data_IF_327849352760
#
_entry.id   IF_327849352760
#
_cell.length_a   1.000
_cell.length_b   1.000
_cell.length_c   1.000
_cell.angle_alpha   90.00
_cell.angle_beta   90.00
_cell.angle_gamma   90.00
#
_symmetry.space_group_name_H-M   'P 1'
#
loop_
_entity.id
_entity.type
_entity.pdbx_description
1 polymer ?
#
# COMPACT_ATOMS: atom_id res chain seq x y z
N UNK A 1 -7.97 10.69 -7.60
CA UNK A 1 -8.14 10.60 -9.08
C UNK A 1 -8.88 11.58 -9.86
N UNK A 2 -8.78 12.08 -10.67
CA UNK A 2 -9.37 12.70 -11.59
C UNK A 2 -10.50 11.42 -12.01
N UNK A 3 -12.09 11.62 -12.08
CA UNK A 3 -12.78 10.76 -12.45
C UNK A 3 -12.95 9.85 -14.18
N UNK A 4 -12.55 10.83 -14.73
CA UNK A 4 -11.90 10.67 -16.57
C UNK A 4 -11.24 9.43 -16.82
N UNK A 5 -9.85 9.55 -16.07
CA UNK A 5 -8.44 8.70 -16.13
C UNK A 5 -9.32 7.23 -15.46
N UNK A 6 -10.15 7.20 -14.83
CA UNK A 6 -10.53 5.80 -13.73
C UNK A 6 -11.41 5.35 -15.24
N UNK A 7 -12.26 6.08 -15.23
CA UNK A 7 -13.69 5.32 -16.77
C UNK A 7 -12.37 4.98 -17.79
N UNK A 8 -11.61 5.93 -18.02
CA UNK A 8 -10.60 5.28 -19.28
C UNK A 8 -9.61 3.99 -18.78
N UNK A 9 -9.23 4.03 -17.56
CA UNK A 9 -8.73 2.53 -17.32
C UNK A 9 -9.84 1.34 -17.14
N UNK A 10 -10.74 1.62 -16.96
CA UNK A 10 -11.66 0.13 -16.74
C UNK A 10 -12.13 -0.18 -18.14
N UNK A 11 -12.54 1.21 -18.76
CA UNK A 11 -13.12 0.88 -20.61
C UNK A 11 -11.39 -0.28 -21.41
N UNK A 12 -10.76 0.33 -20.97
CA UNK A 12 -9.31 -0.62 -21.50
C UNK A 12 -9.39 -1.76 -21.00
N UNK A 13 -9.38 -2.44 -19.77
CA UNK A 13 -9.85 -3.37 -19.41
C UNK A 13 -10.65 -4.02 -19.91
N UNK A 14 -12.38 -3.76 -19.64
CA UNK A 14 -13.10 -4.29 -20.17
C UNK A 14 -13.27 -4.79 -21.57
N UNK A 15 -12.31 -3.78 -22.68
CA UNK A 15 -12.44 -4.09 -24.39
C UNK A 15 -11.28 -5.30 -24.54
N UNK A 16 -10.32 -4.90 -23.23
CA UNK A 16 -9.21 -6.35 -23.41
C UNK A 16 -9.59 -7.52 -22.94
N UNK A 17 -10.61 -7.41 -21.78
CA UNK A 17 -11.53 -9.17 -21.24
C UNK A 17 -12.35 -9.09 -22.78
N UNK A 18 -13.03 -8.37 -23.64
CA UNK A 18 -13.84 -9.35 -25.01
C UNK A 18 -12.71 -9.49 -25.93
N UNK A 19 -11.44 -8.97 -26.40
CA UNK A 19 -10.90 -9.09 -27.32
C UNK A 19 -10.14 -10.70 -26.86
N UNK A 20 -10.01 -10.94 -25.77
CA UNK A 20 -8.96 -11.43 -25.07
C UNK A 20 -10.46 -13.25 -25.85
N UNK A 21 -11.63 -12.72 -24.96
CA UNK A 21 -12.16 -13.99 -25.09
C UNK A 21 -12.93 -14.36 -26.65
N UNK A 22 -13.15 -13.58 -27.69
CA UNK A 22 -12.80 -13.87 -28.78
C UNK A 22 -12.12 -14.64 -29.57
N UNK A 23 -11.04 -14.03 -29.25
CA UNK A 23 -9.32 -14.71 -29.60
C UNK A 23 -9.40 -16.19 -29.07
N UNK A 24 -10.11 -16.49 -27.69
CA UNK A 24 -10.10 -17.95 -27.25
C UNK A 24 -10.94 -18.50 -28.17
N UNK A 25 -12.34 -17.85 -28.44
CA UNK A 25 -13.21 -19.00 -29.14
C UNK A 25 -12.62 -18.78 -30.61
N UNK A 26 -11.72 -18.42 -31.20
CA UNK A 26 -11.30 -18.46 -32.81
C UNK A 26 -10.62 -19.43 -32.74
N UNK A 27 -9.68 -19.52 -31.84
CA UNK A 27 -8.46 -20.13 -31.37
C UNK A 27 -9.29 -21.74 -31.16
N UNK A 28 -10.47 -21.96 -30.13
CA UNK A 28 -10.62 -23.16 -30.22
C UNK A 28 -11.53 -23.89 -31.91
N UNK A 29 -11.60 -23.20 -32.49
CA UNK A 29 -11.98 -23.66 -33.47
C UNK A 29 -11.02 -23.98 -34.68
N UNK A 30 -9.74 -23.62 -34.69
CA UNK A 30 -8.79 -24.24 -35.35
C UNK A 30 -7.86 -25.55 -34.69
N UNK A 31 -7.86 -26.17 -36.07
CA UNK A 31 -7.25 -27.64 -35.95
C UNK A 31 -6.22 -27.60 -36.09
N UNK A 32 -5.45 -26.85 -36.18
CA UNK A 32 -3.77 -27.34 -36.45
C UNK A 32 -3.08 -26.77 -35.32
N UNK A 33 -1.77 -27.38 -35.66
CA UNK A 33 -0.97 -26.49 -34.38
C UNK A 33 -1.58 -27.14 -32.37
N UNK A 34 -1.57 -28.04 -32.39
CA UNK A 34 -2.58 -28.29 -31.20
C UNK A 34 -1.59 -27.74 -30.14
N UNK A 35 -0.18 -28.08 -30.02
CA UNK A 35 0.21 -27.50 -29.01
C UNK A 35 0.32 -26.05 -28.35
N UNK A 36 0.58 -25.59 -29.52
CA UNK A 36 1.23 -24.10 -29.43
C UNK A 36 -0.30 -23.11 -29.87
N UNK A 37 -1.64 -23.79 -29.90
CA UNK A 37 -3.01 -23.26 -29.99
C UNK A 37 -3.50 -23.49 -28.43
N UNK A 38 -3.18 -24.60 -28.12
CA UNK A 38 -3.18 -25.19 -26.51
C UNK A 38 -2.57 -24.30 -25.60
N UNK A 39 -1.46 -23.70 -25.48
CA UNK A 39 -0.74 -22.98 -24.51
C UNK A 39 -1.11 -21.36 -24.44
N UNK A 40 -1.19 -21.13 -25.89
CA UNK A 40 -1.55 -19.52 -26.02
C UNK A 40 -3.04 -19.56 -25.70
N UNK A 41 -4.15 -20.75 -25.81
CA UNK A 41 -5.83 -20.49 -25.06
C UNK A 41 -5.57 -20.95 -23.65
N UNK A 42 -4.42 -21.65 -22.65
CA UNK A 42 -4.43 -21.54 -21.43
C UNK A 42 -3.78 -20.12 -20.89
N UNK A 43 -2.88 -19.67 -21.51
CA UNK A 43 -2.19 -18.28 -20.91
C UNK A 43 -3.23 -16.81 -21.04
N UNK A 44 -3.79 -17.32 -22.13
CA UNK A 44 -4.85 -16.25 -22.14
C UNK A 44 -6.14 -16.37 -21.31
N UNK A 45 -6.73 -17.99 -21.09
CA UNK A 45 -7.67 -18.16 -20.44
C UNK A 45 -7.04 -17.59 -18.92
N UNK A 46 -5.76 -17.65 -18.68
CA UNK A 46 -5.21 -17.08 -17.26
C UNK A 46 -5.45 -15.93 -16.93
N UNK A 47 -4.57 -14.65 -17.80
CA UNK A 47 -5.23 -14.01 -18.13
C UNK A 47 -6.77 -13.19 -18.29
N UNK A 48 -7.43 -13.55 -18.63
CA UNK A 48 -9.18 -13.74 -18.82
C UNK A 48 -9.20 -14.02 -17.59
N UNK A 49 -9.15 -14.55 -16.52
CA UNK A 49 -9.13 -14.46 -15.42
C UNK A 49 -8.85 -12.79 -14.26
N UNK A 50 -7.63 -13.07 -14.91
CA UNK A 50 -6.76 -11.89 -13.83
C UNK A 50 -7.36 -10.30 -14.31
N UNK A 51 -8.34 -10.29 -15.33
CA UNK A 51 -8.49 -9.26 -15.84
C UNK A 51 -9.82 -9.05 -15.19
N UNK A 52 -10.89 -9.89 -15.62
CA UNK A 52 -11.81 -10.28 -14.97
C UNK A 52 -12.07 -9.51 -13.16
N UNK A 53 -11.30 -10.67 -12.53
CA UNK A 53 -11.07 -10.35 -10.81
C UNK A 53 -10.22 -8.87 -10.95
N UNK A 54 -9.38 -8.30 -12.00
CA UNK A 54 -9.32 -6.80 -11.70
C UNK A 54 -10.51 -6.00 -11.88
N UNK A 55 -11.29 -6.14 -13.11
CA UNK A 55 -11.97 -5.43 -13.47
C UNK A 55 -13.31 -4.92 -12.36
N UNK A 56 -13.69 -6.25 -11.17
CA UNK A 56 -15.09 -6.14 -10.44
C UNK A 56 -14.20 -5.66 -9.08
N UNK A 57 -13.09 -5.62 -9.01
CA UNK A 57 -12.23 -4.66 -7.51
C UNK A 57 -12.58 -3.20 -8.39
N UNK A 58 -12.32 -3.05 -9.55
CA UNK A 58 -12.28 -2.17 -9.84
C UNK A 58 -13.43 -0.92 -10.15
N UNK A 59 -14.77 -1.66 -10.02
CA UNK A 59 -16.07 -1.57 -9.61
C UNK A 59 -16.72 -1.10 -8.52
N UNK A 60 -15.57 -1.31 -7.39
CA UNK A 60 -15.95 -1.26 -5.77
C UNK A 60 -15.06 0.03 -5.69
N UNK A 61 -15.92 1.03 -5.56
CA UNK A 61 -15.62 2.70 -5.30
C UNK A 61 -14.38 3.44 -4.50
N UNK A 62 -14.31 2.76 -2.96
CA UNK A 62 -13.69 3.16 -2.16
C UNK A 62 -12.09 2.88 -2.27
N UNK A 63 -11.82 2.08 -3.28
CA UNK A 63 -10.41 1.40 -2.74
C UNK A 63 -9.30 1.87 -4.09
N UNK A 64 -10.06 2.60 -5.16
CA UNK A 64 -9.14 3.51 -6.22
C UNK A 64 -7.72 4.04 -6.18
N UNK A 65 -7.86 4.96 -5.32
CA UNK A 65 -7.34 6.24 -5.21
C UNK A 65 -5.62 5.43 -4.59
N UNK A 66 -5.64 4.86 -3.82
CA UNK A 66 -4.01 4.06 -2.95
C UNK A 66 -3.43 3.23 -4.12
N UNK A 67 -4.28 2.49 -4.95
CA UNK A 67 -4.05 1.69 -5.88
C UNK A 67 -3.65 2.36 -7.02
N UNK A 68 -4.16 3.01 -7.20
CA UNK A 68 -3.61 3.91 -8.84
C UNK A 68 -2.48 4.55 -8.71
N UNK A 69 -2.17 4.95 -7.34
CA UNK A 69 -1.03 5.72 -7.69
C UNK A 69 0.54 4.78 -8.13
N UNK A 70 0.61 3.04 -7.89
CA UNK A 70 1.86 2.69 -7.48
C UNK A 70 1.61 1.89 -9.27
N UNK A 71 0.58 1.84 -9.57
CA UNK A 71 0.58 1.07 -10.77
C UNK A 71 0.93 1.60 -12.10
N UNK A 72 0.32 3.27 -11.69
CA UNK A 72 0.42 4.09 -12.94
C UNK A 72 2.08 4.72 -13.07
N UNK A 73 2.94 4.42 -11.99
CA UNK A 73 4.31 4.40 -12.70
C UNK A 73 4.95 3.97 -13.17
N UNK A 74 4.21 2.86 -13.50
CA UNK A 74 5.19 1.60 -14.27
C UNK A 74 4.34 1.37 -16.00
N UNK A 75 4.06 2.27 -16.36
CA UNK A 75 3.08 2.13 -17.65
C UNK A 75 2.05 1.16 -17.93
N UNK A 76 1.54 1.11 -17.09
CA UNK A 76 0.62 -0.02 -17.19
C UNK A 76 -0.73 0.28 -18.26
N UNK A 77 -1.23 1.29 -18.76
CA UNK A 77 -2.04 1.82 -19.68
C UNK A 77 -1.32 1.72 -21.13
N UNK A 78 -0.01 1.25 -21.34
CA UNK A 78 0.63 1.15 -22.76
C UNK A 78 0.80 0.32 -22.83
N UNK A 79 0.50 -0.63 -21.60
CA UNK A 79 1.24 -1.99 -22.20
C UNK A 79 -0.28 -2.57 -21.97
N UNK A 80 -1.42 -2.18 -21.35
CA UNK A 80 -2.66 -2.93 -21.80
C UNK A 80 -2.94 -2.56 -23.07
N UNK A 81 -2.55 -1.24 -23.82
CA UNK A 81 -3.05 -1.16 -25.27
C UNK A 81 -2.19 -1.26 -25.99
N UNK A 82 -1.10 -1.84 -26.03
CA UNK A 82 -0.20 -2.91 -26.70
C UNK A 82 -0.49 -4.20 -26.78
N UNK A 83 -0.79 -4.88 -25.71
CA UNK A 83 -1.27 -6.31 -25.93
C UNK A 83 -2.77 -6.13 -26.32
N UNK A 84 -3.78 -5.47 -26.36
CA UNK A 84 -4.79 -5.36 -26.95
C UNK A 84 -4.46 -5.42 -28.28
N UNK A 85 -4.08 -4.13 -28.72
CA UNK A 85 -3.46 -4.64 -30.42
C UNK A 85 -3.03 -5.49 -30.90
N UNK A 86 -2.08 -6.04 -30.02
CA UNK A 86 -1.85 -7.45 -30.48
C UNK A 86 -2.59 -9.10 -30.52
N UNK A 87 -3.40 -9.03 -29.30
CA UNK A 87 -4.44 -9.81 -29.20
C UNK A 87 -5.62 -9.71 -30.28
N UNK A 88 -5.79 -8.38 -31.11
CA UNK A 88 -6.86 -8.24 -32.12
C UNK A 88 -6.36 -8.17 -33.47
N UNK A 89 -5.17 -8.15 -33.83
CA UNK A 89 -4.18 -8.78 -34.71
C UNK A 89 -4.14 -10.18 -34.80
N UNK A 90 -3.49 -11.07 -33.70
CA UNK A 90 -4.21 -12.17 -33.77
C UNK A 90 -6.00 -12.60 -34.13
N UNK A 91 -6.29 -12.26 -33.33
CA UNK A 91 -7.97 -12.60 -33.73
C UNK A 91 -8.25 -12.43 -35.22
N UNK A 92 -7.85 -11.21 -36.22
CA UNK A 92 -7.88 -11.01 -37.58
C UNK A 92 -7.17 -12.42 -38.32
N UNK A 93 -5.97 -12.34 -38.02
CA UNK A 93 -4.97 -13.79 -38.38
C UNK A 93 -6.01 -14.72 -38.42
N UNK A 94 -6.35 -15.50 -37.30
CA UNK A 94 -7.21 -16.59 -36.80
C UNK A 94 -9.09 -16.44 -37.50
N UNK A 95 -9.58 -15.42 -37.72
CA UNK A 95 -10.83 -14.85 -37.81
C UNK A 95 -11.24 -16.25 -38.86
N UNK A 96 -12.49 -17.00 -38.95
CA UNK A 96 -13.04 -17.72 -40.11
C UNK A 96 -13.50 -16.41 -41.41
N UNK A 97 -13.20 -16.73 -42.11
CA UNK A 97 -13.71 -16.09 -43.57
C UNK A 97 -15.16 -15.99 -43.84
N UNK A 98 -15.76 -15.22 -43.79
CA UNK A 98 -17.24 -15.41 -44.02
C UNK A 98 -17.41 -16.03 -45.27
N UNK A 99 -17.28 -17.13 -45.82
CA UNK A 99 -17.90 -17.67 -47.13
C UNK A 99 -17.72 -19.17 -47.58
N UNK A 100 -19.01 -19.48 -48.15
CA UNK A 100 -19.66 -20.47 -48.41
C UNK A 100 -20.21 -21.16 -47.25
N UNK A 101 -21.16 -21.53 -46.94
CA UNK A 101 -22.21 -22.58 -46.40
C UNK A 101 -21.37 -23.68 -46.95
N UNK A 102 -20.99 -24.93 -46.54
CA UNK A 102 -21.32 -26.47 -47.20
C UNK A 102 -19.65 -27.09 -47.04
N UNK A 103 -18.39 -26.03 -46.93
CA UNK A 103 -17.18 -27.51 -46.61
C UNK A 103 -16.76 -26.67 -44.89
N UNK A 104 -16.37 -27.30 -44.81
CA UNK A 104 -15.74 -27.31 -43.09
C UNK A 104 -14.75 -26.17 -42.76
N UNK A 105 -14.72 -25.48 -42.47
CA UNK A 105 -14.53 -24.23 -42.31
C UNK A 105 -13.22 -24.45 -41.12
N UNK A 106 -11.67 -25.07 -42.39
CA UNK A 106 -10.77 -24.61 -41.58
C UNK A 106 -10.19 -23.28 -41.33
N UNK A 107 -10.01 -23.20 -40.15
CA UNK A 107 -8.98 -21.99 -39.63
C UNK A 107 -7.91 -22.44 -39.51
N UNK A 108 -7.10 -21.98 -40.57
CA UNK A 108 -5.69 -22.24 -40.91
C UNK A 108 -4.40 -21.53 -40.00
N UNK A 109 -4.04 -22.05 -39.11
CA UNK A 109 -2.81 -21.70 -38.21
C UNK A 109 -2.04 -20.80 -39.29
N UNK A 110 -1.95 -19.58 -39.20
CA UNK A 110 -0.86 -18.79 -39.94
C UNK A 110 0.11 -18.01 -39.31
N UNK A 111 -0.08 -18.72 -37.61
CA UNK A 111 1.46 -17.72 -36.84
C UNK A 111 2.66 -18.53 -37.23
N UNK A 112 3.66 -17.86 -36.96
CA UNK A 112 5.04 -18.50 -36.78
C UNK A 112 5.32 -18.70 -35.46
N UNK A 113 6.29 -19.42 -35.07
CA UNK A 113 6.92 -18.97 -33.94
C UNK A 113 7.05 -17.83 -32.80
N UNK A 114 7.65 -16.55 -33.66
CA UNK A 114 8.24 -15.90 -33.48
C UNK A 114 6.98 -14.89 -32.60
N UNK A 115 5.91 -14.70 -33.67
CA UNK A 115 5.12 -14.20 -33.18
C UNK A 115 3.94 -14.96 -31.83
N UNK A 116 4.02 -15.68 -31.86
CA UNK A 116 3.58 -17.05 -30.83
C UNK A 116 4.19 -16.64 -29.38
N UNK A 117 5.48 -16.73 -29.78
CA UNK A 117 6.67 -16.18 -28.19
C UNK A 117 6.63 -14.16 -28.08
N UNK A 118 6.17 -13.55 -29.11
CA UNK A 118 6.11 -12.21 -28.86
C UNK A 118 4.64 -12.19 -28.12
N UNK A 119 3.29 -12.49 -28.47
CA UNK A 119 2.24 -12.58 -27.75
C UNK A 119 2.45 -13.11 -26.26
N UNK A 120 2.77 -14.33 -26.10
CA UNK A 120 3.03 -15.05 -24.73
C UNK A 120 3.58 -14.01 -23.76
N UNK A 121 4.91 -13.56 -24.45
CA UNK A 121 5.92 -12.84 -23.36
C UNK A 121 4.79 -11.12 -22.97
N UNK A 122 3.96 -10.81 -23.41
CA UNK A 122 3.09 -9.74 -23.43
C UNK A 122 2.26 -10.05 -22.67
N UNK A 123 1.27 -11.06 -22.74
CA UNK A 123 0.54 -12.18 -22.01
C UNK A 123 1.22 -12.00 -20.68
N UNK A 124 2.29 -12.73 -20.33
CA UNK A 124 3.13 -12.51 -18.90
C UNK A 124 3.03 -11.20 -18.07
N UNK A 125 4.25 -10.73 -18.96
CA UNK A 125 4.27 -9.02 -18.46
C UNK A 125 2.71 -8.66 -17.75
N UNK A 126 1.64 -8.80 -18.93
CA UNK A 126 0.35 -8.18 -18.50
C UNK A 126 -0.15 -9.19 -17.01
N UNK A 127 -0.04 -10.11 -17.12
CA UNK A 127 -0.18 -11.28 -15.85
C UNK A 127 0.62 -10.27 -14.64
N UNK A 128 1.78 -10.45 -14.74
CA UNK A 128 2.57 -10.03 -13.68
C UNK A 128 2.13 -8.57 -13.14
N UNK A 129 2.00 -7.61 -13.61
CA UNK A 129 1.63 -6.22 -13.02
C UNK A 129 0.10 -6.53 -13.11
N UNK A 130 -1.06 -7.43 -13.55
CA UNK A 130 -1.97 -7.12 -12.55
C UNK A 130 -2.60 -8.19 -11.43
N UNK A 131 -1.33 -9.37 -11.33
CA UNK A 131 -1.16 -10.04 -10.41
C UNK A 131 -0.51 -9.28 -9.10
N UNK A 132 0.20 -8.39 -9.43
CA UNK A 132 1.05 -7.37 -8.22
C UNK A 132 -0.24 -6.24 -7.88
N UNK A 133 -0.74 -5.97 -8.81
CA UNK A 133 -1.95 -5.24 -8.63
C UNK A 133 -3.44 -5.72 -7.56
N UNK A 134 -3.25 -6.88 -7.83
CA UNK A 134 -4.45 -8.03 -7.07
C UNK A 134 -3.99 -8.01 -5.72
N UNK A 135 -2.71 -8.52 -5.33
CA UNK A 135 -1.99 -8.18 -4.14
C UNK A 135 -2.61 -7.01 -3.03
N UNK A 136 -3.69 -6.79 -2.90
CA UNK A 136 -4.71 -5.62 -2.71
C UNK A 136 -4.29 -6.02 -0.63
N UNK A 137 -4.43 -7.01 -0.51
CA UNK A 137 -4.30 -7.35 1.08
C UNK A 137 -3.25 -6.90 1.47
N UNK A 138 -1.94 -7.28 0.96
CA UNK A 138 -0.70 -6.96 1.53
C UNK A 138 -0.47 -5.32 1.68
N UNK A 139 -0.90 -4.55 0.73
CA UNK A 139 -0.94 -3.44 0.29
C UNK A 139 -1.41 -2.54 1.95
N UNK A 140 -2.97 -3.30 1.30
CA UNK A 140 -3.98 -2.12 3.02
C UNK A 140 -3.18 -2.82 3.87
N UNK A 141 -2.22 -3.70 4.44
CA UNK A 141 -1.94 -4.25 5.71
C UNK A 141 -0.30 -3.53 5.95
N UNK A 142 0.31 -3.33 5.06
CA UNK A 142 1.42 -2.63 5.09
C UNK A 142 1.11 -1.02 5.22
N UNK A 143 -0.17 -0.19 4.88
CA UNK A 143 -0.68 1.00 4.76
C UNK A 143 -1.31 0.91 6.48
N UNK A 144 -1.82 0.08 6.78
CA UNK A 144 -2.37 -0.06 8.25
C UNK A 144 -1.47 -0.22 9.39
N UNK A 145 -0.49 -0.92 9.27
CA UNK A 145 0.68 -1.18 9.92
C UNK A 145 1.93 0.38 9.57
N UNK A 146 1.71 1.13 8.52
CA UNK A 146 2.69 2.40 8.67
C UNK A 146 2.01 3.54 9.44
N UNK A 147 0.62 3.01 9.17
CA UNK A 147 -0.50 4.56 9.88
C UNK A 147 -0.37 3.69 11.82
N UNK A 148 -0.30 2.80 12.16
CA UNK A 148 -0.36 2.60 13.60
C UNK A 148 0.95 2.50 14.38
N UNK A 149 2.16 2.56 13.53
CA UNK A 149 3.88 2.94 13.39
C UNK A 149 3.53 4.82 13.72
N UNK A 150 3.45 4.99 12.86
CA UNK A 150 3.14 6.66 13.00
C UNK A 150 2.06 6.98 14.47
N UNK A 151 0.83 6.65 14.49
CA UNK A 151 0.34 6.44 15.68
C UNK A 151 1.22 6.84 17.01
N UNK A 152 1.50 5.08 16.88
CA UNK A 152 2.81 4.80 18.22
C UNK A 152 3.77 5.66 18.81
N UNK A 153 4.64 6.59 17.55
CA UNK A 153 5.39 7.48 17.31
C UNK A 153 4.82 9.14 17.81
N UNK A 154 3.71 8.76 17.93
CA UNK A 154 3.13 10.22 18.26
C UNK A 154 3.03 10.24 19.74
N UNK A 155 2.47 8.74 20.18
CA UNK A 155 1.97 8.63 21.38
C UNK A 155 3.32 8.47 22.24
N UNK A 156 4.45 8.08 22.07
CA UNK A 156 5.94 8.36 22.78
C UNK A 156 6.66 9.67 22.23
N UNK A 157 6.30 10.57 21.61
CA UNK A 157 6.77 11.73 21.86
C UNK A 157 5.92 12.74 22.85
N UNK A 158 5.07 12.26 23.14
CA UNK A 158 3.90 12.87 24.25
C UNK A 158 4.35 12.58 25.68
N UNK A 159 4.77 11.04 25.36
CA UNK A 159 4.91 10.52 26.96
C UNK A 159 6.47 10.95 27.07
N UNK A 160 6.78 11.49 26.19
CA UNK A 160 8.40 11.87 26.25
C UNK A 160 8.60 13.24 26.50
N UNK A 161 7.36 13.89 26.24
CA UNK A 161 7.49 15.40 26.95
C UNK A 161 6.38 15.21 28.69
N UNK A 162 5.67 14.69 28.69
CA UNK A 162 5.74 14.15 29.82
C UNK A 162 6.38 13.71 31.24
N UNK A 163 7.26 12.91 31.00
CA UNK A 163 8.87 12.68 31.71
C UNK A 163 9.39 13.49 31.79
N UNK A 164 10.07 14.49 30.48
CA UNK A 164 10.58 15.93 30.94
C UNK A 164 10.06 16.46 32.17
N UNK A 165 8.49 16.79 31.87
CA UNK A 165 7.81 17.71 32.67
C UNK A 165 7.72 17.35 34.40
N UNK A 166 7.63 16.16 34.11
CA UNK A 166 7.71 15.27 35.61
C UNK A 166 9.63 15.47 36.14
N UNK A 167 10.29 15.11 35.41
CA UNK A 167 11.50 14.92 35.85
C UNK A 167 11.90 16.70 36.05
N UNK A 168 11.76 17.89 35.95
CA UNK A 168 11.71 18.87 35.69
C UNK A 168 11.29 19.60 37.30
N UNK A 169 9.84 19.09 37.91
CA UNK A 169 8.96 19.19 39.07
C UNK A 169 9.83 18.45 40.31
N UNK A 170 10.46 17.17 39.52
CA UNK A 170 11.06 16.29 40.62
C UNK A 170 12.41 17.20 41.48
N UNK A 171 13.56 17.60 40.04
CA UNK A 171 14.71 18.42 40.32
C UNK A 171 13.63 20.23 41.35
N UNK A 172 13.45 20.88 41.47
CA UNK A 172 12.51 21.99 41.92
C UNK A 172 11.94 21.85 42.83
N UNK A 173 11.48 20.47 43.22
CA UNK A 173 10.85 20.20 44.56
C UNK A 173 12.22 19.85 45.50
N UNK A 174 13.27 19.18 45.07
CA UNK A 174 14.42 18.86 45.61
C UNK A 174 14.92 19.95 45.90
N UNK A 175 14.83 21.10 45.25
CA UNK A 175 15.33 22.36 45.45
C UNK A 175 14.63 22.93 46.52
N UNK A 176 13.32 22.81 46.64
CA UNK A 176 12.67 23.72 47.67
C UNK A 176 12.66 22.82 48.85
N UNK A 177 13.09 21.45 49.10
CA UNK A 177 13.44 20.78 50.11
C UNK A 177 14.74 21.07 50.85
N UNK A 178 15.67 21.15 50.13
CA UNK A 178 17.06 22.05 50.75
C UNK A 178 16.66 23.00 51.10
N UNK A 179 16.32 24.47 50.59
CA UNK A 179 16.18 25.68 51.28
C UNK A 179 14.99 25.87 52.21
N UNK A 180 13.87 24.80 52.36
CA UNK A 180 13.56 24.56 53.36
C UNK A 180 14.39 24.00 54.75
N UNK A 181 14.92 22.94 54.58
CA UNK A 181 15.78 22.62 55.77
C UNK A 181 16.59 23.55 56.24
N UNK A 182 17.43 24.33 54.99
CA UNK A 182 18.15 25.53 55.55
C UNK A 182 17.76 26.38 56.77
N UNK A 183 16.29 27.05 55.89
CA UNK A 183 15.31 28.07 56.49
C UNK A 183 14.78 27.84 58.37
N UNK A 184 14.97 26.08 58.27
CA UNK A 184 14.74 25.71 59.17
C UNK A 184 16.02 25.54 60.71
N UNK A 185 17.03 25.15 60.01
CA UNK A 185 18.22 25.41 60.72
C UNK A 185 18.51 26.70 61.06
N UNK A 186 18.78 27.44 60.34
CA UNK A 186 18.56 28.79 60.65
C UNK A 186 17.87 29.55 61.84
N UNK A 187 16.19 29.07 61.55
CA UNK A 187 15.45 29.25 62.70
C UNK A 187 15.40 28.54 64.33
N UNK A 188 16.26 27.73 63.82
CA UNK A 188 16.57 26.72 65.51
C UNK A 188 17.89 27.60 65.60
N UNK A 189 19.20 28.09 64.58
CA UNK A 189 20.03 28.18 65.36
C UNK A 189 19.59 29.84 66.06
N UNK A 190 19.06 30.54 65.73
CA UNK A 190 18.29 32.19 66.24
C UNK A 190 17.83 31.78 67.39
N UNK A 191 16.77 30.89 67.52
CA UNK A 191 16.06 30.53 68.42
C UNK A 191 17.12 30.04 69.84
N UNK A 192 17.72 29.06 69.21
CA UNK A 192 19.04 28.73 70.36
C UNK A 192 19.92 29.80 70.95
N UNK A 193 20.14 31.07 70.23
CA UNK A 193 20.98 31.66 70.16
C UNK A 193 20.58 32.97 71.64
N UNK A 194 18.98 33.40 71.14
CA UNK A 194 18.44 34.01 72.15
C UNK A 194 18.00 33.38 73.44
N UNK A 195 18.03 31.98 73.69
CA UNK A 195 17.65 31.40 74.72
C UNK A 195 18.95 31.35 75.40
N UNK A 196 20.13 31.19 74.74
CA UNK A 196 21.15 31.38 75.25
C UNK A 196 21.28 32.64 75.93
N UNK A 197 21.19 33.80 75.32
CA UNK A 197 21.04 35.00 75.60
C UNK A 197 20.50 35.14 76.97
N UNK A 198 18.97 34.85 76.48
CA UNK A 198 18.30 35.05 77.66
C UNK A 198 18.29 34.31 79.15
N UNK A 199 18.65 33.40 79.12
CA UNK A 199 19.35 32.18 80.29
C UNK A 199 20.66 33.14 80.68
N UNK A 200 21.71 33.91 79.84
CA UNK A 200 22.82 34.49 80.90
C UNK A 200 22.15 35.29 81.28
N UNK A 201 21.73 36.15 80.85
CA UNK A 201 21.12 37.36 81.19
C UNK A 201 20.40 37.03 82.81
N UNK A 202 19.55 36.33 82.92
CA UNK A 202 18.73 35.73 84.49
C UNK A 202 19.86 35.37 85.25
N UNK A 203 21.30 34.88 85.13
CA UNK A 203 22.28 34.18 85.91
C UNK A 203 22.99 35.67 86.43
N UNK A 204 23.14 36.40 85.24
CA UNK A 204 23.41 38.27 86.05
C UNK A 204 22.62 38.69 86.93
N UNK A 205 21.47 38.66 87.18
CA UNK A 205 20.80 38.88 87.84
C UNK A 205 20.48 38.65 89.58
N UNK A 206 21.32 37.17 89.42
CA UNK A 206 21.45 36.64 90.88
C UNK A 206 22.63 36.91 91.76
N UNK A 207 23.17 37.83 91.08
CA UNK A 207 24.84 38.18 92.00
C UNK A 207 24.24 39.40 92.48
N UNK A 208 23.82 39.44 94.30
CA UNK A 208 23.63 40.30 94.54
C UNK A 208 23.34 39.96 95.73
#
# INVERSE_FOLDING_TARGET
>A
MDPVTAIGLVASITQLIGVIAKTIGYLNDVKDAPKDRSRLIHEASRLLALLTDLNYTLESADTMELWLGTVRSQGMKDVLDLLQRSMEELAKKIKPEHGIKGLGKRLLWTLDKKEILEILAKIERVKSLVGMALQRDHIRLSLAIKAAITELNTNLGELDNEVLAITDGVKELQINRKDQERREAERRLHNNSQAAVAWLSHMNFASK
#
